data_IF_817541487872
#
_entry.id   IF_817541487872
#
_cell.length_a   1.000
_cell.length_b   1.000
_cell.length_c   1.000
_cell.angle_alpha   90.00
_cell.angle_beta   90.00
_cell.angle_gamma   90.00
#
_symmetry.space_group_name_H-M   'P 1'
#
loop_
_entity.id
_entity.type
_entity.pdbx_description
1 polymer ?
#
# COMPACT_ATOMS: atom_id res chain seq x y z
N UNK A 1 -13.30 32.35 4.21
CA UNK A 1 -13.03 31.65 2.84
C UNK A 1 -13.40 29.78 2.57
N UNK A 2 -14.58 29.29 2.80
CA UNK A 2 -15.25 27.95 2.97
C UNK A 2 -13.88 26.86 2.39
N UNK A 3 -13.51 25.70 3.10
CA UNK A 3 -12.73 24.64 2.43
C UNK A 3 -13.89 23.79 1.91
N UNK A 4 -14.00 23.98 0.83
CA UNK A 4 -15.11 23.24 -0.29
C UNK A 4 -14.22 22.14 -0.92
N UNK A 5 -14.59 20.86 -0.45
CA UNK A 5 -14.55 19.32 -1.04
C UNK A 5 -15.85 19.59 -2.10
N UNK A 6 -15.45 19.49 -3.22
CA UNK A 6 -16.13 19.44 -4.33
C UNK A 6 -16.75 17.83 -4.84
N UNK A 7 -17.14 16.78 -4.02
CA UNK A 7 -17.68 15.73 -4.18
C UNK A 7 -18.74 15.64 -5.41
N UNK A 8 -19.60 16.50 -5.83
CA UNK A 8 -20.49 16.66 -6.82
C UNK A 8 -19.17 17.13 -8.31
N UNK A 9 -18.45 17.62 -7.81
CA UNK A 9 -17.94 18.05 -9.49
C UNK A 9 -17.20 16.74 -9.42
N UNK A 10 -16.46 15.74 -9.00
CA UNK A 10 -15.99 14.58 -9.03
C UNK A 10 -17.23 13.29 -9.81
N UNK A 11 -18.08 13.93 -9.33
CA UNK A 11 -19.07 12.86 -9.86
C UNK A 11 -19.35 12.99 -11.12
N UNK A 12 -19.71 14.36 -11.55
CA UNK A 12 -20.06 15.49 -12.77
C UNK A 12 -18.95 14.32 -13.78
N UNK A 13 -17.77 14.20 -13.52
CA UNK A 13 -15.98 14.40 -14.41
C UNK A 13 -16.44 12.43 -14.41
N UNK A 14 -16.63 11.66 -13.48
CA UNK A 14 -16.60 10.28 -13.40
C UNK A 14 -16.84 9.47 -12.84
N UNK A 15 -17.69 9.68 -12.21
CA UNK A 15 -19.16 8.92 -11.53
C UNK A 15 -18.82 8.62 -9.97
N UNK A 16 -19.78 8.38 -9.52
CA UNK A 16 -19.70 8.18 -7.99
C UNK A 16 -18.47 7.48 -7.67
N UNK A 17 -17.49 7.50 -6.20
CA UNK A 17 -16.49 7.57 -5.92
C UNK A 17 -15.29 8.08 -6.35
N UNK A 18 -15.80 9.02 -6.69
CA UNK A 18 -14.23 10.13 -7.59
C UNK A 18 -14.78 11.27 -6.74
N UNK A 19 -13.35 11.89 -6.40
CA UNK A 19 -13.56 13.28 -5.73
C UNK A 19 -12.82 13.98 -6.56
N UNK A 20 -13.09 15.32 -6.22
CA UNK A 20 -12.19 16.52 -7.04
C UNK A 20 -11.63 17.12 -6.05
N UNK A 21 -10.57 17.40 -5.40
CA UNK A 21 -9.74 18.13 -4.64
C UNK A 21 -9.72 19.85 -5.00
N UNK A 22 -10.17 21.04 -3.91
CA UNK A 22 -9.91 22.07 -5.16
C UNK A 22 -8.99 23.19 -3.90
N UNK A 23 -8.13 24.15 -4.45
CA UNK A 23 -7.51 25.21 -3.50
C UNK A 23 -6.42 24.53 -2.54
N UNK A 24 -6.98 24.95 -1.52
CA UNK A 24 -6.34 24.83 -0.13
C UNK A 24 -6.38 23.20 0.40
N UNK A 25 -7.22 22.83 -0.16
CA UNK A 25 -7.88 20.98 0.30
C UNK A 25 -6.64 20.28 -0.82
N UNK A 26 -6.65 20.56 -2.07
CA UNK A 26 -5.55 19.74 -2.95
C UNK A 26 -4.24 20.39 -2.39
N UNK A 27 -3.99 21.89 -2.06
CA UNK A 27 -2.58 21.79 -1.51
C UNK A 27 -1.91 21.24 -0.21
N UNK A 28 -2.96 20.84 0.65
CA UNK A 28 -3.17 19.75 1.67
C UNK A 28 -2.45 18.72 1.35
N UNK A 29 -3.59 17.96 0.07
CA UNK A 29 -3.51 16.95 -0.12
C UNK A 29 -1.32 16.59 -0.23
N UNK A 30 -1.00 17.20 -1.34
CA UNK A 30 0.25 17.31 -2.02
C UNK A 30 1.34 18.31 -0.86
N UNK A 31 0.70 18.74 0.45
CA UNK A 31 1.96 18.92 1.25
C UNK A 31 1.93 17.50 1.70
N UNK A 32 0.59 17.11 2.36
CA UNK A 32 1.04 15.71 3.20
C UNK A 32 1.69 14.92 2.55
N UNK A 33 1.96 14.43 1.24
CA UNK A 33 2.28 13.33 0.58
C UNK A 33 3.89 13.78 0.47
N UNK A 34 3.93 14.84 -0.05
CA UNK A 34 5.76 15.64 0.32
C UNK A 34 6.30 15.38 2.00
N UNK A 35 5.55 15.63 2.58
CA UNK A 35 6.10 15.58 4.31
C UNK A 35 6.20 13.93 4.34
N UNK A 36 5.27 13.49 4.04
CA UNK A 36 5.55 11.72 4.24
C UNK A 36 6.84 11.05 3.92
N UNK A 37 6.92 11.33 2.24
CA UNK A 37 8.01 10.88 1.36
C UNK A 37 9.30 11.91 2.42
N UNK A 38 9.33 12.84 2.88
CA UNK A 38 10.74 13.58 2.76
C UNK A 38 10.91 12.57 4.11
N UNK A 39 9.63 12.29 5.14
CA UNK A 39 10.13 12.06 6.20
C UNK A 39 10.89 10.50 6.36
N UNK A 40 10.25 9.45 5.23
CA UNK A 40 10.78 8.32 5.47
C UNK A 40 11.66 8.27 4.64
N UNK A 41 12.47 9.00 3.65
CA UNK A 41 13.31 9.29 3.10
C UNK A 41 14.98 9.50 4.05
N UNK A 42 14.70 10.40 4.97
CA UNK A 42 15.89 11.58 5.14
C UNK A 42 15.83 11.15 6.66
N UNK A 43 14.52 10.55 7.47
CA UNK A 43 14.78 9.86 8.74
C UNK A 43 14.85 8.07 9.25
N UNK A 44 14.35 7.74 8.04
CA UNK A 44 14.65 6.02 7.86
C UNK A 44 15.18 5.18 6.60
N UNK A 45 15.71 6.07 6.10
CA UNK A 45 16.96 5.58 4.60
C UNK A 45 15.94 4.72 3.73
N UNK A 46 15.27 5.42 3.02
CA UNK A 46 14.37 4.84 2.35
C UNK A 46 14.61 5.53 0.73
N UNK A 47 14.43 4.64 0.04
CA UNK A 47 15.38 5.62 -1.79
C UNK A 47 13.60 5.51 -2.02
N UNK A 48 13.51 6.60 -2.33
CA UNK A 48 12.27 7.11 -3.21
C UNK A 48 12.44 6.75 -4.86
N UNK A 49 11.18 6.34 -5.00
CA UNK A 49 10.94 5.72 -6.34
C UNK A 49 9.71 6.29 -7.47
N UNK A 50 9.89 7.00 -8.40
CA UNK A 50 8.76 7.34 -9.63
C UNK A 50 8.42 6.04 -10.43
N UNK A 51 7.17 5.03 -10.18
CA UNK A 51 7.47 3.75 -10.39
C UNK A 51 6.09 4.12 -11.52
N UNK A 52 5.91 3.06 -12.82
CA UNK A 52 4.84 3.01 -13.28
C UNK A 52 3.63 2.77 -12.83
N UNK A 53 2.55 3.26 -13.40
CA UNK A 53 1.40 3.20 -12.65
C UNK A 53 0.29 2.36 -13.45
N UNK A 54 0.82 1.46 -14.86
CA UNK A 54 0.30 0.54 -15.48
C UNK A 54 1.26 -0.18 -15.78
N UNK A 55 0.92 -1.39 -15.40
CA UNK A 55 1.76 -2.66 -15.34
C UNK A 55 1.51 -3.81 -16.16
N UNK A 56 2.28 -5.08 -16.05
CA UNK A 56 1.70 -6.10 -16.95
C UNK A 56 0.96 -7.13 -15.75
N UNK A 57 0.22 -7.87 -16.32
CA UNK A 57 -0.07 -9.41 -15.41
C UNK A 57 0.84 -9.83 -14.93
N UNK A 58 2.03 -10.13 -14.93
CA UNK A 58 2.85 -10.52 -14.03
C UNK A 58 3.21 -9.82 -13.04
N UNK A 59 3.24 -8.31 -13.28
CA UNK A 59 3.45 -7.80 -11.58
C UNK A 59 2.47 -7.74 -10.95
N UNK A 60 1.07 -7.64 -11.68
CA UNK A 60 0.04 -7.82 -10.49
C UNK A 60 0.12 -9.37 -9.67
N UNK A 61 0.34 -10.75 -10.80
CA UNK A 61 0.50 -11.83 -10.27
C UNK A 61 1.55 -12.27 -9.07
N UNK A 62 2.50 -11.60 -9.33
CA UNK A 62 3.44 -11.08 -8.29
C UNK A 62 3.28 -11.05 -7.35
N UNK A 63 2.84 -9.97 -7.01
CA UNK A 63 1.84 -9.11 -5.36
C UNK A 63 1.04 -10.47 -4.96
N UNK A 64 0.47 -11.03 -5.61
CA UNK A 64 -1.08 -11.64 -5.27
C UNK A 64 -2.12 -11.29 -5.64
N UNK A 65 -2.37 -9.77 -6.39
CA UNK A 65 -3.49 -9.19 -7.39
C UNK A 65 -4.15 -10.37 -7.95
N UNK A 66 -3.45 -10.55 -9.19
CA UNK A 66 -4.11 -11.75 -9.79
C UNK A 66 -3.86 -13.22 -9.20
N UNK A 67 -4.74 -14.10 -9.56
CA UNK A 67 -5.86 -14.19 -10.52
C UNK A 67 -6.79 -13.80 -9.54
N UNK A 68 -6.98 -13.27 -8.30
CA UNK A 68 -7.90 -13.65 -7.01
C UNK A 68 -8.91 -12.18 -6.71
N UNK A 69 -8.16 -11.36 -7.64
CA UNK A 69 -8.89 -10.35 -7.34
C UNK A 69 -8.97 -9.46 -8.62
N UNK A 70 -9.11 -9.93 -9.67
CA UNK A 70 -9.53 -9.13 -11.16
C UNK A 70 -10.54 -8.18 -11.47
N UNK A 71 -11.94 -8.61 -10.43
CA UNK A 71 -13.36 -7.15 -10.29
C UNK A 71 -12.57 -6.30 -9.54
N UNK A 72 -11.83 -6.65 -8.85
CA UNK A 72 -11.48 -5.11 -8.10
C UNK A 72 -10.44 -4.03 -8.90
N UNK A 73 -10.28 -4.75 -9.93
CA UNK A 73 -9.08 -4.27 -10.57
C UNK A 73 -9.44 -3.32 -11.94
N UNK A 74 -8.90 -2.28 -11.91
CA UNK A 74 -9.12 -1.81 -13.45
C UNK A 74 -8.18 -1.97 -14.26
N UNK A 75 -8.46 -2.65 -15.99
CA UNK A 75 -7.89 -3.05 -16.74
C UNK A 75 -8.13 -2.21 -18.31
N UNK A 76 -6.66 -2.06 -18.60
CA UNK A 76 -6.93 -1.09 -20.58
C UNK A 76 -7.49 -2.14 -21.22
N UNK A 77 -8.08 -1.40 -21.98
CA UNK A 77 -8.06 -2.07 -23.70
C UNK A 77 -6.86 -3.17 -24.22
N UNK A 78 -5.71 -2.66 -24.02
CA UNK A 78 -4.84 -3.44 -24.11
C UNK A 78 -3.65 -4.74 -23.17
N UNK A 79 -4.86 -4.96 -22.19
CA UNK A 79 -4.79 -5.91 -21.27
C UNK A 79 -3.26 -5.24 -20.44
N UNK A 80 -3.37 -4.43 -19.78
CA UNK A 80 -2.71 -3.80 -18.64
C UNK A 80 -3.51 -3.04 -17.23
N UNK A 81 -2.90 -3.22 -16.38
CA UNK A 81 -3.82 -2.89 -15.14
C UNK A 81 -2.71 -1.46 -14.56
N UNK A 82 -4.45 -0.97 -13.96
CA UNK A 82 -3.85 0.15 -13.57
C UNK A 82 -3.44 -0.11 -11.84
N UNK A 83 -2.68 0.04 -11.33
CA UNK A 83 -1.97 -0.53 -10.01
C UNK A 83 -2.88 0.20 -8.90
N UNK A 84 -3.57 -0.81 -7.92
CA UNK A 84 -4.15 -0.54 -6.71
C UNK A 84 -3.36 -0.34 -5.81
N UNK A 85 -2.43 -0.28 -5.82
CA UNK A 85 -1.17 0.04 -4.59
C UNK A 85 0.08 0.20 -5.75
N UNK A 86 1.29 0.84 -4.94
CA UNK A 86 2.42 0.87 -5.52
C UNK A 86 3.24 -0.16 -4.46
N UNK A 87 2.85 -0.92 -3.94
CA UNK A 87 3.23 -2.21 -3.66
C UNK A 87 3.72 -3.49 -4.78
N UNK A 88 3.12 -2.81 -5.78
CA UNK A 88 2.95 -3.77 -7.06
C UNK A 88 3.99 -3.38 -8.29
N UNK A 89 4.51 -2.33 -8.34
CA UNK A 89 5.45 -1.60 -9.21
C UNK A 89 6.85 -1.73 -8.26
N UNK A 90 6.72 -1.73 -6.99
CA UNK A 90 7.85 -1.63 -6.15
C UNK A 90 7.99 -2.65 -5.59
N UNK A 91 7.71 -3.85 -5.36
CA UNK A 91 8.30 -5.16 -5.06
C UNK A 91 8.23 -5.84 -6.25
N UNK A 92 7.90 -5.72 -7.46
CA UNK A 92 8.17 -5.73 -8.61
C UNK A 92 9.93 -5.88 -9.53
N UNK A 93 10.25 -4.55 -8.53
CA UNK A 93 11.58 -4.41 -8.71
C UNK A 93 12.81 -5.19 -8.95
N UNK A 94 12.78 -6.22 -7.87
CA UNK A 94 13.43 -7.65 -7.50
C UNK A 94 12.92 -8.59 -8.49
N UNK A 95 12.09 -8.17 -8.80
CA UNK A 95 11.42 -9.88 -10.05
C UNK A 95 12.61 -10.29 -10.59
N UNK A 96 12.50 -12.30 -10.44
CA UNK A 96 13.77 -12.80 -11.54
C UNK A 96 15.30 -12.20 -10.74
N UNK A 97 15.28 -11.58 -9.74
CA UNK A 97 16.55 -11.04 -9.00
C UNK A 97 17.18 -12.56 -8.03
N UNK A 98 18.75 -12.42 -8.25
CA UNK A 98 19.55 -12.19 -7.22
C UNK A 98 20.41 -11.81 -6.13
N UNK A 99 19.57 -11.71 -5.05
CA UNK A 99 20.16 -10.01 -4.51
C UNK A 99 21.44 -10.39 -3.85
N UNK A 100 22.62 -10.00 -3.31
CA UNK A 100 23.65 -10.39 -2.41
C UNK A 100 23.19 -9.81 -0.64
N UNK A 101 22.92 -11.09 -0.02
CA UNK A 101 22.31 -10.72 1.35
C UNK A 101 22.36 -9.33 1.95
N UNK A 102 24.00 -9.11 1.78
CA UNK A 102 24.71 -8.02 2.22
C UNK A 102 23.73 -6.47 1.61
N UNK A 103 22.97 -6.56 0.94
CA UNK A 103 21.57 -5.29 0.02
C UNK A 103 20.41 -5.33 0.73
N UNK A 104 20.81 -6.52 1.52
CA UNK A 104 19.02 -6.40 2.90
C UNK A 104 19.37 -5.53 3.59
N UNK A 105 18.16 -4.88 4.80
CA UNK A 105 16.88 -4.73 3.69
C UNK A 105 17.10 -3.54 2.67
N UNK A 106 16.32 -3.76 1.54
CA UNK A 106 15.86 -2.80 0.50
C UNK A 106 15.04 -2.26 1.32
N UNK A 107 15.05 -0.75 1.12
CA UNK A 107 13.86 -0.24 1.76
C UNK A 107 13.40 0.92 0.97
N UNK A 108 11.85 0.98 -0.18
CA UNK A 108 11.48 1.94 -1.23
C UNK A 108 10.03 2.44 -0.91
N UNK A 109 9.99 3.72 -0.94
CA UNK A 109 9.03 4.49 -0.45
C UNK A 109 8.45 5.23 -2.23
N UNK A 110 7.33 5.12 -1.80
CA UNK A 110 6.68 5.73 -3.51
C UNK A 110 5.47 6.97 -3.54
N UNK A 111 5.04 7.91 -3.68
CA UNK A 111 3.79 8.49 -3.68
C UNK A 111 2.82 8.24 -5.08
N UNK A 112 2.22 7.60 -5.55
CA UNK A 112 1.09 7.48 -6.10
C UNK A 112 0.06 7.37 -6.07
N UNK A 113 -1.16 8.04 -7.37
CA UNK A 113 -2.25 7.61 -7.36
C UNK A 113 -2.82 5.70 -7.22
N UNK A 114 -3.61 5.57 -6.80
CA UNK A 114 -4.08 4.10 -6.89
C UNK A 114 -5.23 3.85 -7.28
N UNK A 115 -5.40 3.08 -7.71
CA UNK A 115 -6.76 2.22 -8.35
C UNK A 115 -7.47 1.30 -7.73
N UNK A 116 -8.69 1.37 -7.41
CA UNK A 116 -9.55 0.12 -7.01
C UNK A 116 -10.99 0.25 -7.25
N UNK A 117 -11.50 -0.92 -8.29
CA UNK A 117 -12.64 -0.74 -8.91
C UNK A 117 -14.21 -1.16 -7.63
N UNK A 118 -13.51 -1.44 -6.14
CA UNK A 118 -14.63 -1.52 -5.18
C UNK A 118 -15.70 -2.42 -5.88
N UNK A 119 -15.32 -3.70 -5.66
CA UNK A 119 -16.45 -4.26 -6.39
C UNK A 119 -17.08 -4.79 -5.19
N UNK A 120 -16.32 -4.99 -4.36
CA UNK A 120 -17.00 -6.36 -3.16
C UNK A 120 -17.55 -5.07 -1.87
N UNK A 121 -17.81 -4.00 -2.59
CA UNK A 121 -17.98 -2.77 -1.42
C UNK A 121 -19.42 -1.81 -1.59
N UNK A 122 -20.62 -2.95 -2.32
CA UNK A 122 -21.76 -2.24 -2.58
C UNK A 122 -22.26 -2.27 -1.16
N UNK A 123 -22.70 -1.02 -1.30
CA UNK A 123 -23.53 -0.17 0.19
C UNK A 123 -22.77 0.49 0.87
N UNK A 124 -21.27 0.11 1.22
CA UNK A 124 -20.55 0.30 2.54
C UNK A 124 -20.02 1.94 2.06
N UNK A 125 -19.90 2.70 2.76
CA UNK A 125 -19.36 4.15 3.07
C UNK A 125 -19.67 4.99 1.41
N UNK A 126 -20.59 4.65 0.32
CA UNK A 126 -20.69 5.20 -0.51
C UNK A 126 -21.01 6.84 -0.84
N UNK A 127 -20.85 7.57 0.14
CA UNK A 127 -20.77 8.87 0.40
C UNK A 127 -19.77 9.16 1.01
N UNK A 128 -19.34 10.41 0.54
CA UNK A 128 -18.40 10.64 1.06
C UNK A 128 -16.40 10.64 0.58
N UNK A 129 -15.51 10.34 1.61
CA UNK A 129 -14.08 10.46 0.78
C UNK A 129 -13.23 9.02 1.20
N UNK A 130 -14.40 8.08 1.85
CA UNK A 130 -13.59 7.30 2.48
C UNK A 130 -12.94 5.66 1.83
N UNK A 131 -14.23 5.73 0.77
CA UNK A 131 -13.88 4.89 -0.59
C UNK A 131 -13.69 5.68 -1.73
N UNK A 132 -13.15 4.99 -2.31
CA UNK A 132 -12.38 5.98 -3.84
C UNK A 132 -11.93 4.91 -4.95
N UNK A 133 -12.57 5.15 -6.22
CA UNK A 133 -11.84 4.48 -7.25
C UNK A 133 -10.37 4.57 -7.65
N UNK A 134 -10.23 6.22 -7.53
CA UNK A 134 -8.92 7.32 -7.38
C UNK A 134 -8.30 7.62 -5.91
N UNK A 135 -7.55 7.34 -5.44
CA UNK A 135 -6.68 7.94 -4.10
C UNK A 135 -5.01 7.83 -4.20
N UNK A 136 -4.94 9.07 -3.77
CA UNK A 136 -2.80 8.87 -3.43
C UNK A 136 -2.59 7.98 -2.26
N UNK A 137 -1.77 7.57 -2.57
CA UNK A 137 -1.12 6.73 -1.22
C UNK A 137 0.12 6.95 -1.28
N UNK A 138 1.09 7.11 -0.09
CA UNK A 138 2.52 6.53 0.23
C UNK A 138 2.54 5.89 0.74
N UNK A 139 3.17 4.73 -0.42
CA UNK A 139 3.80 3.29 0.11
C UNK A 139 4.92 3.29 0.61
N UNK A 140 5.24 2.63 1.29
CA UNK A 140 6.47 1.89 1.97
C UNK A 140 6.71 0.29 1.25
N UNK A 141 8.06 0.33 1.03
CA UNK A 141 7.92 -1.51 0.64
C UNK A 141 9.57 -2.00 1.35
N UNK A 142 9.50 -2.98 2.31
CA UNK A 142 10.86 -3.45 2.27
C UNK A 142 11.00 -4.50 1.72
N UNK A 143 12.10 -5.28 1.35
CA UNK A 143 12.73 -6.21 0.48
C UNK A 143 13.72 -7.04 1.70
N UNK A 144 13.66 -7.63 2.33
CA UNK A 144 14.47 -8.41 3.53
C UNK A 144 14.46 -9.69 3.61
N UNK A 145 15.53 -10.29 4.52
CA UNK A 145 15.99 -11.81 4.35
C UNK A 145 14.63 -12.31 5.69
N UNK A 146 14.55 -13.54 5.12
CA UNK A 146 13.34 -14.13 6.37
C UNK A 146 13.44 -13.89 7.24
N UNK A 147 14.87 -14.34 8.27
CA UNK A 147 15.02 -14.41 9.63
C UNK A 147 14.39 -13.13 10.10
N UNK A 148 15.05 -11.41 9.68
CA UNK A 148 14.37 -10.74 10.15
C UNK A 148 12.98 -9.82 9.94
N UNK A 149 12.01 -10.87 9.09
CA UNK A 149 11.32 -10.09 8.61
C UNK A 149 10.03 -9.49 9.37
N UNK A 150 10.43 -10.52 10.63
CA UNK A 150 9.37 -9.25 11.49
C UNK A 150 9.84 -8.38 12.38
N UNK A 151 11.41 -8.57 12.89
CA UNK A 151 11.44 -7.21 13.15
C UNK A 151 11.80 -6.13 12.06
N UNK A 152 11.13 -6.16 10.40
CA UNK A 152 11.57 -5.38 9.86
C UNK A 152 9.89 -5.10 9.32
N UNK A 153 9.14 -5.84 10.25
CA UNK A 153 7.48 -5.29 9.78
C UNK A 153 7.69 -4.99 11.31
N UNK A 154 7.92 -4.55 12.16
CA UNK A 154 7.85 -3.72 13.69
C UNK A 154 8.90 -2.52 13.26
N UNK A 155 9.45 -2.44 12.25
CA UNK A 155 10.25 -1.21 11.85
C UNK A 155 9.55 0.06 10.46
N UNK A 156 8.68 -0.99 9.61
CA UNK A 156 7.80 -0.21 9.16
C UNK A 156 6.66 0.46 9.76
N UNK A 157 6.16 -0.49 10.94
CA UNK A 157 4.84 -0.01 11.50
C UNK A 157 5.06 1.20 11.89
N UNK A 158 6.51 1.14 12.96
CA UNK A 158 7.13 2.61 13.70
C UNK A 158 6.97 3.68 12.46
N UNK A 159 7.64 3.04 11.12
CA UNK A 159 8.03 4.00 9.91
C UNK A 159 6.43 5.19 9.67
N UNK A 160 5.37 4.19 9.99
CA UNK A 160 3.90 4.85 9.46
C UNK A 160 3.66 5.89 10.58
N UNK A 161 3.88 5.06 11.75
CA UNK A 161 3.44 5.79 13.49
C UNK A 161 3.67 6.92 13.28
N UNK A 162 5.28 7.01 12.71
CA UNK A 162 5.73 8.34 13.23
C UNK A 162 5.32 9.55 12.65
N UNK A 163 4.49 8.72 11.17
CA UNK A 163 3.59 10.22 10.86
C UNK A 163 2.35 10.57 11.75
N UNK A 164 1.57 9.71 12.06
CA UNK A 164 0.68 10.07 12.96
C UNK A 164 1.15 10.99 14.05
N UNK A 165 2.51 10.62 14.85
CA UNK A 165 2.86 10.79 15.91
C UNK A 165 2.84 12.72 15.68
N UNK A 166 4.03 12.75 14.44
CA UNK A 166 3.86 14.52 14.05
C UNK A 166 2.66 15.17 13.44
N UNK A 167 2.28 14.07 12.92
CA UNK A 167 0.64 15.41 12.93
C UNK A 167 -0.13 15.28 14.16
N UNK A 168 0.09 14.72 15.17
CA UNK A 168 -0.47 14.76 16.33
C UNK A 168 -2.40 14.57 16.54
N UNK A 169 -2.25 13.09 15.52
CA UNK A 169 -3.52 12.21 15.25
C UNK A 169 -4.00 11.58 16.36
N UNK A 170 -5.09 11.63 17.06
CA UNK A 170 -4.67 10.11 17.73
C UNK A 170 -5.71 9.02 17.02
N UNK A 171 -4.53 7.79 17.30
CA UNK A 171 -4.32 6.38 16.25
C UNK A 171 -4.61 5.91 17.68
N UNK A 172 -4.75 4.31 16.95
CA UNK A 172 -3.91 3.25 17.45
C UNK A 172 -3.54 2.38 17.00
N UNK A 173 -2.73 1.05 17.11
CA UNK A 173 -2.70 0.15 16.26
C UNK A 173 -3.28 -1.02 16.60
N UNK A 174 -3.54 -1.97 15.35
CA UNK A 174 -4.41 -2.88 15.78
C UNK A 174 -3.61 -4.25 14.67
N UNK A 175 -3.12 -4.95 15.28
CA UNK A 175 -2.89 -6.59 15.10
C UNK A 175 -4.05 -7.31 14.55
N UNK A 176 -4.27 -7.64 13.43
CA UNK A 176 -5.43 -8.63 12.84
C UNK A 176 -5.35 -9.75 13.41
N UNK A 177 -6.58 -10.57 13.27
CA UNK A 177 -6.82 -11.83 13.87
C UNK A 177 -6.46 -12.47 12.03
N UNK A 178 -6.76 -13.91 12.08
CA UNK A 178 -6.20 -14.37 10.98
C UNK A 178 -7.30 -14.47 9.96
N UNK A 179 -8.52 -14.30 10.93
CA UNK A 179 -9.73 -13.98 9.71
C UNK A 179 -9.64 -12.65 8.75
N UNK A 180 -8.74 -12.08 9.13
CA UNK A 180 -8.62 -10.36 8.80
C UNK A 180 -7.41 -10.04 7.84
N UNK A 181 -6.47 -11.30 8.18
CA UNK A 181 -4.90 -10.93 7.34
C UNK A 181 -5.65 -11.13 5.58
N UNK A 182 -4.82 -10.50 5.28
CA UNK A 182 -5.14 -10.34 3.88
C UNK A 182 -4.33 -11.58 3.03
N UNK A 183 -4.86 -12.11 2.14
CA UNK A 183 -4.31 -13.39 1.46
C UNK A 183 -3.16 -13.89 0.89
N UNK A 184 -2.13 -12.66 0.90
CA UNK A 184 -0.98 -12.75 0.55
C UNK A 184 -0.03 -12.45 2.26
N UNK A 185 -0.62 -12.22 2.97
CA UNK A 185 0.31 -12.10 4.23
C UNK A 185 0.06 -12.85 5.31
N UNK A 186 1.42 -13.14 6.02
CA UNK A 186 1.23 -13.63 7.25
C UNK A 186 0.68 -13.41 8.62
N UNK A 187 0.75 -11.95 8.35
CA UNK A 187 0.67 -11.04 9.85
C UNK A 187 0.53 -9.68 9.39
N UNK A 188 -0.29 -9.17 10.21
CA UNK A 188 -0.68 -7.69 9.69
C UNK A 188 -1.03 -6.50 10.71
N UNK A 189 -0.61 -5.59 11.07
CA UNK A 189 -1.08 -4.11 11.52
C UNK A 189 -1.84 -3.24 10.79
N UNK A 190 -2.98 -2.79 11.55
CA UNK A 190 -3.10 -1.75 10.93
C UNK A 190 -3.74 -0.34 11.57
N UNK A 191 -2.97 0.41 11.02
CA UNK A 191 -2.95 1.84 11.68
C UNK A 191 -4.29 2.62 11.57
N UNK A 192 -5.39 2.43 12.42
CA UNK A 192 -6.52 3.46 12.60
C UNK A 192 -6.33 4.79 13.50
N UNK A 193 -6.88 6.04 12.45
CA UNK A 193 -7.14 7.50 13.33
C UNK A 193 -8.66 7.65 13.70
N UNK A 194 -8.69 8.52 14.52
CA UNK A 194 -9.65 8.95 15.27
C UNK A 194 -10.46 9.65 14.25
N UNK A 195 -11.75 10.03 14.12
CA UNK A 195 -12.26 10.56 13.12
C UNK A 195 -13.87 10.92 13.63
N UNK A 196 -13.62 12.03 14.57
CA UNK A 196 -14.59 12.43 15.56
C UNK A 196 -15.96 12.84 14.82
N UNK A 197 -16.27 13.34 13.33
CA UNK A 197 -17.47 13.49 12.33
C UNK A 197 -18.23 11.94 11.96
N UNK A 198 -17.13 10.75 12.33
CA UNK A 198 -18.20 9.38 11.98
C UNK A 198 -19.17 9.02 12.81
N UNK A 199 -19.96 8.11 12.42
CA UNK A 199 -20.92 7.08 13.61
C UNK A 199 -22.18 8.32 13.84
N UNK A 200 -22.72 9.32 13.25
CA UNK A 200 -23.38 10.06 13.43
C UNK A 200 -22.68 11.30 14.13
N UNK A 201 -21.64 10.92 14.67
CA UNK A 201 -20.87 12.49 15.65
C UNK A 201 -20.51 11.64 16.87
N UNK A 202 -20.62 10.36 17.13
CA UNK A 202 -20.24 9.79 17.78
C UNK A 202 -18.56 9.38 17.80
N UNK A 203 -18.11 9.75 16.42
CA UNK A 203 -16.57 9.14 16.60
C UNK A 203 -16.45 7.92 15.88
N UNK A 204 -15.51 7.18 15.54
CA UNK A 204 -15.13 5.70 14.74
C UNK A 204 -13.40 5.95 14.51
N UNK A 205 -13.08 4.71 14.78
CA UNK A 205 -11.59 5.02 14.02
C UNK A 205 -11.57 4.24 12.92
N UNK A 206 -10.59 4.85 11.98
CA UNK A 206 -10.54 4.57 10.30
C UNK A 206 -9.31 3.41 9.74
N UNK A 207 -9.17 2.96 9.67
CA UNK A 207 -7.84 2.64 9.39
C UNK A 207 -7.16 3.28 7.62
N UNK A 208 -6.36 3.71 8.50
CA UNK A 208 -5.13 4.80 7.43
C UNK A 208 -4.11 4.22 6.67
N UNK A 209 -3.58 3.06 7.32
CA UNK A 209 -2.55 2.22 7.11
C UNK A 209 -2.51 0.93 7.40
N UNK A 210 -1.87 -0.02 6.13
CA UNK A 210 -2.03 -1.45 6.75
C UNK A 210 -0.53 -1.83 6.68
N UNK A 211 0.02 -2.43 7.55
CA UNK A 211 1.52 -3.03 7.50
C UNK A 211 1.83 -4.69 7.49
N UNK A 212 2.10 -5.23 6.62
CA UNK A 212 2.26 -6.80 6.44
C UNK A 212 3.39 -7.43 6.02
N UNK A 213 3.71 -8.24 6.65
CA UNK A 213 4.61 -9.32 6.55
C UNK A 213 4.00 -10.64 5.92
N UNK A 214 4.96 -10.81 4.34
CA UNK A 214 4.16 -11.21 3.36
C UNK A 214 4.76 -12.38 3.61
N UNK A 215 5.66 -12.76 4.19
CA UNK A 215 6.82 -14.00 4.30
C UNK A 215 7.42 -14.09 2.67
N UNK A 216 7.28 -14.91 2.02
CA UNK A 216 8.27 -15.43 1.05
C UNK A 216 7.31 -15.70 -0.28
N UNK A 217 5.84 -15.47 0.07
CA UNK A 217 4.45 -15.69 -0.90
C UNK A 217 4.89 -15.00 -1.98
N UNK A 218 5.12 -13.41 -1.69
CA UNK A 218 5.54 -12.83 -2.82
C UNK A 218 6.99 -13.23 -3.93
N UNK A 219 7.85 -13.16 -2.90
CA UNK A 219 9.05 -13.72 -3.43
C UNK A 219 9.62 -14.97 -4.34
N UNK A 220 8.43 -16.31 -3.81
CA UNK A 220 8.03 -17.05 -4.98
C UNK A 220 7.67 -16.86 -5.81
N UNK A 221 6.49 -15.95 -5.85
CA UNK A 221 5.65 -15.74 -6.77
C UNK A 221 6.78 -14.89 -8.23
N UNK A 222 7.45 -14.23 -7.55
CA UNK A 222 8.62 -13.39 -8.50
C UNK A 222 9.87 -14.14 -8.93
N UNK A 223 10.09 -15.05 -8.31
CA UNK A 223 11.18 -15.55 -8.53
C UNK A 223 12.40 -14.69 -8.17
N UNK A 224 12.06 -14.41 -6.87
CA UNK A 224 12.88 -13.02 -5.98
C UNK A 224 13.77 -14.19 -5.03
N UNK A 225 15.17 -14.03 -5.13
CA UNK A 225 16.09 -14.65 -4.33
C UNK A 225 17.11 -14.03 -3.52
N UNK A 226 17.74 -14.17 -2.77
CA UNK A 226 19.01 -14.14 -2.53
C UNK A 226 20.12 -15.07 -1.87
N UNK A 227 20.93 -14.42 -2.19
CA UNK A 227 22.70 -15.12 -2.01
C UNK A 227 23.16 -15.41 -0.78
N UNK A 228 23.00 -16.16 0.46
CA UNK A 228 23.54 -16.36 1.49
C UNK A 228 24.67 -17.73 1.35
N UNK A 229 25.86 -16.52 0.95
CA UNK A 229 27.60 -17.35 1.15
C UNK A 229 27.21 -17.86 -0.27
N UNK A 230 27.72 -19.33 -0.69
CA UNK A 230 27.80 -20.55 -1.32
C UNK A 230 26.66 -21.00 -1.98
N UNK A 231 25.24 -21.03 -1.10
CA UNK A 231 23.94 -21.51 -1.18
C UNK A 231 23.09 -20.23 -1.58
N UNK A 232 21.75 -20.56 -2.46
CA UNK A 232 20.90 -20.00 -2.96
C UNK A 232 19.70 -20.17 -1.94
N UNK A 233 19.58 -19.04 -1.25
CA UNK A 233 18.15 -19.57 -0.25
C UNK A 233 17.16 -18.80 -1.26
N UNK A 234 16.58 -19.03 -2.02
CA UNK A 234 15.16 -19.56 -2.55
C UNK A 234 14.35 -20.70 -1.55
N UNK A 235 12.79 -20.28 -1.46
CA UNK A 235 11.98 -21.55 -1.31
C UNK A 235 11.94 -22.22 -2.57
N UNK A 236 13.11 -23.59 -2.54
CA UNK A 236 12.90 -24.18 -3.28
C UNK A 236 11.44 -24.36 -4.49
N UNK A 237 11.56 -24.45 -5.22
CA UNK A 237 10.37 -24.93 -6.35
C UNK A 237 10.13 -26.69 -5.67
N UNK A 238 10.81 -27.23 -5.21
CA UNK A 238 10.88 -28.91 -4.98
C UNK A 238 10.75 -28.98 -3.50
N UNK A 239 10.07 -28.01 -2.77
CA UNK A 239 8.91 -28.46 -1.20
C UNK A 239 8.15 -28.34 -1.47
N UNK A 240 7.33 -30.13 -1.64
CA UNK A 240 6.14 -30.55 -2.01
C UNK A 240 5.16 -29.95 -0.81
N UNK A 241 3.90 -29.40 -1.92
CA UNK A 241 3.17 -28.66 -1.25
C UNK A 241 2.46 -29.44 -0.56
#
# INVERSE_FOLDING_TARGET
MSLKLSAYSGVKISGSRFVLLRGKIALLERALSAFMIDNHVKNFGFEEISPPYIVKDDAMFGTGQLPKFTEDLFCTTDKRWLIPTAEVPLTNIVRDEILDKSSLPLRFVANTPCFRSEAGAAGTDTRGMIRQHQFSKVEMVFITNPINSDEELNNLVSCAETILKKLELPYRIMKLCSGDVGFSAKKTFDLEVWLPGQNSGKGMYREISSCSNCGDFQARRMNAKFRDCLLYTSPSPRDPL
#
